data_IF_079049399737
#
_entry.id   IF_079049399737
#
_cell.length_a   1.000
_cell.length_b   1.000
_cell.length_c   1.000
_cell.angle_alpha   90.00
_cell.angle_beta   90.00
_cell.angle_gamma   90.00
#
_symmetry.space_group_name_H-M   'P 1'
#
loop_
_entity.id
_entity.type
_entity.pdbx_description
1 polymer ?
#
# COMPACT_ATOMS: atom_id res chain seq x y z
N UNK A 1 17.57 -24.75 20.09
CA UNK A 1 16.58 -25.28 20.72
C UNK A 1 15.32 -25.22 19.59
N UNK A 2 14.99 -26.22 19.06
CA UNK A 2 13.95 -26.49 17.57
C UNK A 2 12.59 -25.88 18.54
N UNK A 3 11.74 -24.85 17.79
CA UNK A 3 10.65 -24.61 17.79
C UNK A 3 9.73 -25.85 16.94
N UNK A 4 9.03 -26.38 17.73
CA UNK A 4 8.31 -27.82 17.19
C UNK A 4 6.84 -26.80 16.70
N UNK A 5 6.42 -26.90 15.86
CA UNK A 5 4.77 -26.50 15.17
C UNK A 5 3.90 -27.88 16.03
N UNK A 6 3.07 -27.98 16.75
CA UNK A 6 2.01 -29.37 16.94
C UNK A 6 0.65 -28.78 16.38
N UNK A 7 0.63 -29.69 15.07
CA UNK A 7 -0.47 -29.82 14.70
C UNK A 7 -1.63 -30.79 15.29
N UNK A 8 -2.51 -30.15 16.22
CA UNK A 8 -3.28 -30.97 17.21
C UNK A 8 -4.71 -31.15 16.08
N UNK A 9 -4.47 -32.62 15.94
CA UNK A 9 -5.33 -33.43 15.03
C UNK A 9 -6.57 -33.45 15.86
N UNK A 10 -7.64 -33.42 15.36
CA UNK A 10 -9.05 -33.44 16.67
C UNK A 10 -9.59 -34.86 16.48
N UNK A 11 -9.55 -35.28 17.86
CA UNK A 11 -10.11 -36.80 18.19
C UNK A 11 -10.96 -36.79 19.62
N UNK A 12 -12.16 -36.75 19.52
CA UNK A 12 -13.16 -36.73 20.52
C UNK A 12 -12.56 -37.59 22.01
N UNK A 13 -12.44 -37.12 23.08
CA UNK A 13 -12.89 -36.91 24.12
C UNK A 13 -13.02 -35.97 25.14
N UNK A 14 -13.79 -36.01 25.62
CA UNK A 14 -14.61 -35.28 27.25
C UNK A 14 -13.26 -34.88 28.24
N UNK A 15 -13.49 -33.62 28.04
CA UNK A 15 -13.04 -32.92 29.36
C UNK A 15 -14.11 -31.62 29.90
N UNK A 16 -14.76 -32.52 31.12
CA UNK A 16 -15.70 -31.07 31.95
C UNK A 16 -14.56 -30.27 32.54
N UNK A 17 -15.80 -29.15 32.50
CA UNK A 17 -15.09 -28.03 33.71
C UNK A 17 -13.60 -27.38 33.86
N UNK A 18 -13.31 -26.47 33.42
CA UNK A 18 -12.60 -25.41 33.78
C UNK A 18 -12.90 -24.12 33.27
N UNK A 19 -13.96 -23.07 33.60
CA UNK A 19 -14.51 -21.82 33.69
C UNK A 19 -12.92 -21.11 33.79
N UNK A 20 -12.23 -20.80 33.01
CA UNK A 20 -11.45 -20.03 32.65
C UNK A 20 -11.86 -18.56 31.84
N UNK A 21 -12.64 -18.12 32.75
CA UNK A 21 -12.73 -16.73 32.56
C UNK A 21 -11.81 -15.54 32.13
N UNK A 22 -10.84 -16.15 31.37
CA UNK A 22 -9.73 -15.48 30.78
C UNK A 22 -10.47 -14.60 29.36
N UNK A 23 -11.14 -13.49 29.71
CA UNK A 23 -11.62 -12.53 28.84
C UNK A 23 -10.35 -12.10 28.26
N UNK A 24 -9.92 -12.72 26.85
CA UNK A 24 -9.49 -12.04 25.82
C UNK A 24 -10.02 -10.27 26.06
N UNK A 25 -9.07 -9.49 26.27
CA UNK A 25 -9.59 -8.10 26.06
C UNK A 25 -8.88 -8.02 24.22
N UNK A 26 -10.47 -8.75 23.60
CA UNK A 26 -10.29 -8.12 22.23
C UNK A 26 -10.29 -6.91 21.94
N UNK A 27 -9.46 -6.29 21.32
CA UNK A 27 -9.32 -5.09 20.89
C UNK A 27 -9.94 -4.92 19.79
N UNK A 28 -10.95 -4.66 19.35
CA UNK A 28 -11.60 -4.49 18.00
C UNK A 28 -11.45 -3.38 17.26
N UNK A 29 -10.79 -3.51 15.91
CA UNK A 29 -10.31 -2.30 15.49
C UNK A 29 -12.00 -1.50 15.05
N UNK A 30 -11.81 -0.61 14.99
CA UNK A 30 -12.95 0.03 14.68
C UNK A 30 -13.25 0.81 12.97
N UNK A 31 -14.04 -0.10 12.25
CA UNK A 31 -14.75 0.22 11.16
C UNK A 31 -14.75 1.58 10.88
N UNK A 32 -13.72 2.01 9.66
CA UNK A 32 -14.44 3.39 9.17
C UNK A 32 -15.29 3.34 8.13
N UNK A 33 -16.39 3.67 8.09
CA UNK A 33 -17.56 3.90 7.02
C UNK A 33 -16.94 5.14 5.97
N UNK A 34 -16.52 4.87 5.06
CA UNK A 34 -16.20 5.56 4.36
C UNK A 34 -17.90 6.49 3.59
N UNK A 35 -18.05 7.17 4.02
CA UNK A 35 -18.94 8.15 3.29
C UNK A 35 -18.06 9.01 1.48
N UNK A 36 -18.21 8.52 0.57
CA UNK A 36 -18.02 8.84 -0.59
C UNK A 36 -18.90 10.09 -1.10
N UNK A 37 -18.44 11.26 0.06
CA UNK A 37 -18.89 12.61 -0.54
C UNK A 37 -18.58 12.88 -2.01
N UNK A 38 -19.22 13.19 -2.86
CA UNK A 38 -18.98 13.39 -4.32
C UNK A 38 -17.78 14.34 -5.34
N UNK A 39 -17.06 14.55 -4.46
CA UNK A 39 -15.86 15.15 -4.15
C UNK A 39 -14.67 14.63 -3.93
N UNK A 40 -14.61 13.11 -3.17
CA UNK A 40 -13.73 12.71 -2.13
C UNK A 40 -12.86 11.97 -3.01
N UNK A 41 -11.97 12.09 -4.00
CA UNK A 41 -10.68 11.70 -4.25
C UNK A 41 -9.51 12.50 -4.82
N UNK A 42 -9.57 13.89 -3.80
CA UNK A 42 -8.09 14.06 -3.74
C UNK A 42 -7.05 12.80 -3.05
N UNK A 43 -6.56 11.93 -3.68
CA UNK A 43 -5.57 11.41 -3.65
C UNK A 43 -4.85 12.52 -2.80
N UNK A 44 -4.52 12.42 -1.48
CA UNK A 44 -3.63 13.49 -0.57
C UNK A 44 -2.48 13.54 -1.37
N UNK A 45 -1.46 12.64 -2.22
CA UNK A 45 -0.13 12.84 -2.52
C UNK A 45 -0.41 12.95 -4.32
N UNK A 46 -1.43 13.20 -5.11
CA UNK A 46 -1.61 13.45 -6.22
C UNK A 46 -0.81 15.33 -6.82
N UNK A 47 -0.68 15.32 -8.02
CA UNK A 47 -0.19 16.43 -8.40
C UNK A 47 -1.48 17.02 -8.41
N UNK A 48 -1.17 18.50 -7.73
CA UNK A 48 -2.73 19.11 -7.85
C UNK A 48 -2.57 20.01 -9.42
N UNK A 49 -3.36 20.75 -9.56
CA UNK A 49 -3.79 21.11 -11.01
C UNK A 49 -3.00 22.85 -10.31
N UNK A 50 -2.99 22.93 -9.77
CA UNK A 50 -2.37 24.28 -9.38
C UNK A 50 -0.55 24.24 -9.18
N UNK A 51 0.05 22.91 -8.77
CA UNK A 51 1.42 22.67 -8.90
C UNK A 51 2.01 22.31 -10.20
N UNK A 52 0.78 22.09 -11.08
CA UNK A 52 1.27 21.74 -12.87
C UNK A 52 1.31 23.19 -13.38
N UNK A 53 0.23 24.14 -12.80
CA UNK A 53 0.49 25.27 -13.31
C UNK A 53 1.72 26.14 -12.89
N UNK A 54 2.36 26.00 -11.92
CA UNK A 54 3.49 26.55 -11.59
C UNK A 54 5.02 25.83 -11.95
N UNK A 55 4.82 24.34 -12.50
CA UNK A 55 6.06 23.86 -13.38
C UNK A 55 5.55 24.25 -14.66
N UNK A 56 4.94 24.36 -15.31
CA UNK A 56 4.35 24.79 -16.42
C UNK A 56 4.99 26.99 -16.87
N UNK A 57 4.86 27.32 -15.58
CA UNK A 57 5.06 28.45 -15.19
C UNK A 57 6.46 28.95 -15.62
N UNK A 58 7.24 27.61 -15.13
CA UNK A 58 8.90 27.69 -14.78
C UNK A 58 9.73 26.66 -15.92
N UNK A 59 8.72 26.38 -17.27
CA UNK A 59 9.23 25.82 -18.43
C UNK A 59 9.55 24.84 -17.85
N UNK A 60 9.07 23.59 -16.97
CA UNK A 60 10.08 22.38 -16.18
C UNK A 60 9.38 21.52 -17.18
N UNK A 61 10.59 20.68 -18.19
CA UNK A 61 10.26 19.83 -18.72
C UNK A 61 10.48 18.67 -18.67
N UNK A 62 9.45 17.71 -19.14
CA UNK A 62 9.15 16.40 -18.47
C UNK A 62 10.43 15.67 -18.12
N UNK A 63 11.35 15.48 -18.86
CA UNK A 63 12.99 15.04 -18.48
C UNK A 63 13.19 15.49 -17.16
N UNK A 64 13.04 16.61 -17.04
CA UNK A 64 13.48 17.11 -15.44
C UNK A 64 12.13 17.38 -14.81
N UNK A 65 11.25 16.81 -14.17
CA UNK A 65 10.62 16.63 -13.92
C UNK A 65 10.67 15.21 -13.57
N UNK A 66 11.08 13.94 -14.50
CA UNK A 66 11.01 12.75 -13.89
C UNK A 66 12.43 12.50 -13.61
N UNK A 67 13.16 13.82 -13.81
CA UNK A 67 15.00 13.31 -12.98
C UNK A 67 14.81 13.55 -11.53
N UNK A 68 13.84 14.82 -11.15
CA UNK A 68 13.29 15.42 -9.63
C UNK A 68 12.57 14.47 -8.94
N UNK A 69 11.71 13.45 -9.96
CA UNK A 69 11.24 12.27 -9.43
C UNK A 69 12.23 11.14 -9.29
N UNK A 70 13.53 11.33 -9.71
CA UNK A 70 14.62 10.04 -9.75
C UNK A 70 13.90 8.54 -10.56
N UNK A 71 12.94 8.57 -11.13
CA UNK A 71 12.00 7.79 -12.14
C UNK A 71 12.90 8.08 -13.93
N UNK A 72 13.75 9.22 -13.83
CA UNK A 72 14.26 8.59 -15.47
C UNK A 72 15.08 7.63 -15.77
N UNK A 73 15.50 6.62 -14.60
CA UNK A 73 16.55 5.27 -14.92
C UNK A 73 15.37 4.42 -15.11
N UNK A 74 14.52 4.82 -14.46
CA UNK A 74 13.24 3.25 -14.58
C UNK A 74 12.56 3.51 -15.99
N UNK A 75 12.33 4.33 -16.06
CA UNK A 75 11.82 4.93 -17.91
C UNK A 75 12.79 4.55 -19.22
N UNK A 76 13.80 4.56 -19.02
CA UNK A 76 14.59 4.11 -19.71
C UNK A 76 14.72 2.46 -19.53
N UNK A 77 14.99 2.12 -18.61
CA UNK A 77 14.53 0.27 -18.48
C UNK A 77 13.56 -0.07 -18.79
N UNK A 78 12.56 0.37 -19.03
CA UNK A 78 11.25 0.26 -19.49
C UNK A 78 11.09 0.00 -21.00
N UNK A 79 11.89 1.54 -21.62
CA UNK A 79 11.76 1.73 -23.12
C UNK A 79 12.39 0.37 -23.56
N UNK A 80 13.47 -0.06 -22.67
CA UNK A 80 14.19 -1.18 -23.13
C UNK A 80 13.47 -2.76 -23.21
N UNK A 81 12.53 -2.73 -23.18
CA UNK A 81 11.39 -3.57 -23.40
C UNK A 81 11.33 -4.65 -22.63
N UNK A 82 11.80 -4.27 -20.96
CA UNK A 82 11.63 -5.18 -19.91
C UNK A 82 10.16 -4.81 -19.22
N UNK A 83 9.23 -5.39 -19.59
CA UNK A 83 7.67 -5.30 -19.19
C UNK A 83 7.57 -5.32 -17.82
N UNK A 84 8.22 -5.85 -16.97
CA UNK A 84 8.29 -6.23 -15.67
C UNK A 84 8.87 -4.82 -14.75
N UNK A 85 9.94 -3.69 -15.46
CA UNK A 85 10.14 -2.64 -15.13
C UNK A 85 9.24 -1.79 -15.54
N UNK A 86 8.53 -1.92 -16.67
CA UNK A 86 7.37 -1.18 -16.69
C UNK A 86 6.36 -1.22 -15.98
N UNK A 87 5.83 -2.22 -15.49
CA UNK A 87 4.72 -3.21 -14.26
C UNK A 87 5.33 -2.13 -13.07
N UNK A 88 6.23 -2.43 -12.77
CA UNK A 88 7.22 -1.76 -11.56
C UNK A 88 7.03 0.17 -11.47
N UNK A 89 7.07 0.22 -12.86
CA UNK A 89 7.03 1.95 -12.63
C UNK A 89 5.30 2.41 -12.27
N UNK A 90 4.46 1.45 -12.97
CA UNK A 90 3.19 2.12 -13.17
C UNK A 90 2.73 1.95 -11.42
N UNK A 91 2.94 0.99 -10.78
CA UNK A 91 2.43 0.51 -9.47
C UNK A 91 3.24 1.05 -8.42
N UNK A 92 4.65 1.83 -8.98
CA UNK A 92 5.65 2.36 -7.72
C UNK A 92 4.31 3.94 -7.38
N UNK A 93 4.61 3.89 -5.79
CA UNK A 93 3.82 4.44 -5.14
C UNK A 93 4.86 6.29 -5.32
N UNK A 94 4.42 7.27 -6.07
CA UNK A 94 4.85 8.24 -6.33
C UNK A 94 5.37 9.06 -5.38
N UNK A 95 6.27 9.40 -4.31
CA UNK A 95 6.30 9.77 -2.76
C UNK A 95 6.28 11.19 -2.88
#
# INVERSE_FOLDING_TARGET
>A
MTCKFVLQKSNSNQISKVILTSNPSQRLLRTRHTAVEANADSEEKALTPEKMKKMMKKLMTKEEYAAKLGISGQIRASLKGNSQALLRLMFAPFA
#
